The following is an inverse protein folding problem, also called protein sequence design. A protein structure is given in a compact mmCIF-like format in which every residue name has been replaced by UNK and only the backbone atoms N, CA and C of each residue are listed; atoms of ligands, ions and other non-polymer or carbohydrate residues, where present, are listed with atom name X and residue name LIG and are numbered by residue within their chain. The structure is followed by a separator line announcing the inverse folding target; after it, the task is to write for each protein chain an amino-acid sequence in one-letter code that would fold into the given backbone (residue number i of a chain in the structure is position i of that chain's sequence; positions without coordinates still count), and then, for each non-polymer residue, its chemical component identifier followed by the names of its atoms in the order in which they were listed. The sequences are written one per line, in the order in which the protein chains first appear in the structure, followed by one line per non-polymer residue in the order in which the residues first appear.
data_IF_247035602147
#
_entry.id   IF_247035602147
#
_cell.length_a   1.000
_cell.length_b   1.000
_cell.length_c   1.000
_cell.angle_alpha   90.00
_cell.angle_beta   90.00
_cell.angle_gamma   90.00
#
_symmetry.space_group_name_H-M   'P 1'
#
loop_
_entity.id
_entity.type
_entity.pdbx_description
1 polymer ?
#
# COMPACT_ATOMS: atom_id res chain seq x y z
N UNK A 1 -1.08 3.48 -64.49
CA UNK A 1 -0.85 2.21 -63.77
C UNK A 1 -0.34 2.94 -62.15
N UNK A 2 -1.34 3.73 -61.73
CA UNK A 2 -0.45 4.22 -60.66
C UNK A 2 -1.26 3.53 -59.32
N UNK A 3 0.23 3.60 -58.31
CA UNK A 3 -0.54 2.86 -56.99
C UNK A 3 -0.93 3.78 -56.17
N UNK A 4 -1.85 2.91 -55.27
CA UNK A 4 -2.35 3.37 -54.26
C UNK A 4 -2.30 2.31 -53.32
N UNK A 5 -1.94 2.26 -52.06
CA UNK A 5 -2.01 2.80 -51.22
C UNK A 5 -2.81 1.77 -49.86
N UNK A 6 -1.91 1.34 -48.73
CA UNK A 6 -2.93 0.35 -48.11
C UNK A 6 -1.73 0.10 -46.54
N UNK A 7 -1.22 0.82 -46.49
CA UNK A 7 -0.14 0.72 -44.56
C UNK A 7 -1.30 1.57 -43.68
N UNK A 8 -2.60 0.10 -43.32
CA UNK A 8 -3.18 0.20 -42.34
C UNK A 8 -2.08 0.38 -40.71
N UNK A 9 -2.76 1.21 -39.73
CA UNK A 9 -1.88 1.38 -38.95
C UNK A 9 -2.12 -0.64 -38.28
N UNK A 10 -0.70 -0.29 -37.33
CA UNK A 10 -0.81 -1.61 -37.06
C UNK A 10 -1.99 -1.80 -35.87
N UNK A 11 -3.23 -2.75 -36.27
CA UNK A 11 -4.35 -2.68 -34.92
C UNK A 11 -3.49 -3.01 -33.59
N UNK A 12 -4.20 -1.47 -32.68
CA UNK A 12 -4.05 -1.49 -31.89
C UNK A 12 -4.05 -2.15 -30.91
N UNK A 13 -4.03 -3.19 -30.64
CA UNK A 13 -4.33 -4.54 -29.61
C UNK A 13 -4.50 -3.60 -28.31
N UNK A 14 -5.55 -2.92 -28.29
CA UNK A 14 -6.25 -2.66 -26.49
C UNK A 14 -5.48 -3.60 -25.76
N UNK A 15 -4.23 -3.10 -24.65
CA UNK A 15 -3.88 -4.60 -23.76
C UNK A 15 -4.99 -4.32 -22.63
N UNK A 16 -5.45 -5.42 -22.43
CA UNK A 16 -6.65 -5.46 -22.05
C UNK A 16 -6.38 -5.36 -20.24
N UNK A 17 -7.26 -4.38 -20.11
CA UNK A 17 -7.40 -3.72 -18.75
C UNK A 17 -7.08 -4.86 -17.58
N UNK A 18 -5.79 -4.43 -16.36
CA UNK A 18 -5.56 -5.50 -15.81
C UNK A 18 -6.31 -5.90 -14.88
N UNK A 19 -6.52 -7.42 -14.59
CA UNK A 19 -7.49 -7.73 -13.94
C UNK A 19 -7.55 -7.16 -12.44
N UNK A 20 -8.42 -7.51 -11.51
CA UNK A 20 -8.12 -6.67 -10.02
C UNK A 20 -7.27 -7.59 -9.68
N UNK A 21 -7.10 -8.63 -8.91
CA UNK A 21 -5.69 -9.38 -8.86
C UNK A 21 -4.25 -9.03 -9.76
N UNK A 22 -4.32 -8.70 -10.73
CA UNK A 22 -2.75 -8.13 -10.88
C UNK A 22 -2.59 -6.98 -10.68
N UNK A 23 -3.41 -6.16 -10.57
CA UNK A 23 -3.24 -4.49 -9.67
C UNK A 23 -2.73 -5.02 -8.36
N UNK A 24 -3.59 -5.35 -8.13
CA UNK A 24 -3.16 -6.13 -6.61
C UNK A 24 -1.60 -6.55 -6.23
N UNK A 25 -1.42 -7.41 -7.00
CA UNK A 25 0.15 -8.31 -7.03
C UNK A 25 1.15 -7.18 -7.26
N UNK A 26 0.77 -5.98 -8.53
CA UNK A 26 1.88 -5.16 -8.73
C UNK A 26 2.07 -4.06 -7.56
N UNK A 27 0.70 -3.91 -6.81
CA UNK A 27 0.50 -2.82 -6.00
C UNK A 27 1.55 -3.58 -5.07
N UNK A 28 1.28 -4.97 -4.60
CA UNK A 28 1.92 -5.53 -3.34
C UNK A 28 3.83 -5.50 -4.11
N UNK A 29 3.71 -5.79 -4.96
CA UNK A 29 5.73 -5.50 -6.05
C UNK A 29 6.29 -4.43 -5.74
N UNK A 30 5.45 -2.98 -5.80
CA UNK A 30 5.91 -1.87 -5.36
C UNK A 30 6.18 -1.40 -3.86
N UNK A 31 5.33 -2.01 -3.13
CA UNK A 31 5.38 -2.04 -1.69
C UNK A 31 6.91 -2.49 -0.90
N UNK A 32 6.74 -3.68 -1.70
CA UNK A 32 7.87 -4.18 -1.25
C UNK A 32 9.40 -3.44 -1.68
N UNK A 33 9.36 -3.57 -2.79
CA UNK A 33 10.79 -2.56 -3.50
C UNK A 33 10.90 -1.70 -2.73
N UNK A 34 9.54 -0.32 -2.53
CA UNK A 34 9.98 0.62 -1.60
C UNK A 34 10.54 0.32 -0.06
N UNK A 35 9.98 -0.78 0.67
CA UNK A 35 10.63 -1.11 1.73
C UNK A 35 11.88 -1.30 1.60
N UNK A 36 12.62 -2.01 0.30
CA UNK A 36 13.43 -2.52 0.42
C UNK A 36 14.64 -1.17 0.39
N UNK A 37 14.06 -0.68 -0.84
CA UNK A 37 14.79 0.66 -0.66
C UNK A 37 15.16 1.64 0.37
N UNK A 38 14.16 1.65 1.10
CA UNK A 38 14.46 2.41 2.85
C UNK A 38 15.19 1.78 3.39
N UNK A 39 15.02 0.67 3.12
CA UNK A 39 16.57 -0.04 4.38
C UNK A 39 17.53 -0.35 3.71
N UNK A 40 18.07 -0.25 2.07
CA UNK A 40 19.21 0.12 2.08
C UNK A 40 19.84 1.43 2.03
N UNK A 41 18.79 2.51 1.45
CA UNK A 41 19.56 3.91 2.11
C UNK A 41 19.70 3.93 3.48
N UNK A 42 18.71 3.60 4.46
CA UNK A 42 19.04 3.82 6.26
C UNK A 42 20.51 2.95 6.04
N UNK A 43 20.85 1.97 5.76
CA UNK A 43 21.81 1.08 6.08
C UNK A 43 23.33 2.17 5.34
N UNK A 44 23.22 3.03 3.83
CA UNK A 44 24.01 3.42 3.86
C UNK A 44 24.50 5.02 4.47
N UNK A 45 23.37 5.38 4.92
CA UNK A 45 23.22 6.65 5.31
C UNK A 45 23.79 6.34 6.75
N UNK A 46 23.43 5.76 7.55
CA UNK A 46 24.03 4.94 9.13
C UNK A 46 25.73 4.58 9.06
N UNK A 47 25.96 4.33 7.46
CA UNK A 47 27.38 3.82 6.94
C UNK A 47 28.00 5.01 7.27
N UNK A 48 27.64 5.68 6.44
CA UNK A 48 28.48 7.06 6.22
C UNK A 48 28.49 7.91 7.71
N UNK A 49 27.27 8.42 8.48
CA UNK A 49 27.20 9.07 9.33
C UNK A 49 28.17 8.34 10.90
N UNK A 50 27.98 6.87 10.53
CA UNK A 50 29.46 6.66 11.12
C UNK A 50 31.01 6.80 11.28
N UNK A 51 31.10 6.63 9.49
CA UNK A 51 32.36 7.44 8.81
C UNK A 51 32.59 8.83 9.35
N UNK A 52 32.06 9.51 9.13
CA UNK A 52 31.84 10.85 9.79
C UNK A 52 32.19 11.13 11.64
N UNK A 53 31.40 10.06 11.83
CA UNK A 53 31.44 10.24 13.69
C UNK A 53 32.93 9.70 14.08
N UNK A 54 33.50 8.45 13.34
CA UNK A 54 34.31 8.27 13.55
C UNK A 54 35.72 9.29 12.94
N UNK A 55 35.87 9.88 12.46
CA UNK A 55 36.89 11.03 11.76
C UNK A 55 36.90 12.23 12.80
N UNK A 56 35.80 12.10 13.32
CA UNK A 56 35.87 13.27 14.86
C UNK A 56 36.79 12.76 15.57
N UNK A 57 37.01 11.87 15.64
CA UNK A 57 37.74 11.09 16.71
C UNK A 57 39.62 10.47 16.28
N UNK A 58 40.47 11.37 16.32
CA UNK A 58 41.93 11.46 15.55
C UNK A 58 42.53 10.61 16.49
N UNK A 59 42.27 10.00 17.44
CA UNK A 59 43.06 9.49 18.66
C UNK A 59 42.57 8.19 18.72
N UNK A 60 41.66 7.38 17.65
CA UNK A 60 41.10 6.23 17.39
C UNK A 60 42.58 5.57 16.21
N UNK A 61 43.04 4.38 16.35
CA UNK A 61 43.58 3.74 15.09
C UNK A 61 42.40 3.40 14.51
N UNK A 62 42.99 2.82 12.75
CA UNK A 62 42.31 2.42 12.33
C UNK A 62 41.37 1.02 12.52
N UNK A 63 41.74 0.12 13.55
CA UNK A 63 41.14 -0.92 14.28
C UNK A 63 39.86 -0.45 14.77
N UNK A 64 40.60 0.78 15.98
CA UNK A 64 39.06 0.51 16.52
C UNK A 64 38.03 1.84 15.92
N UNK A 65 38.49 2.52 14.84
CA UNK A 65 38.11 3.03 14.01
C UNK A 65 36.54 2.15 13.54
N UNK A 66 37.28 1.12 12.69
CA UNK A 66 36.41 0.47 11.98
C UNK A 66 35.51 -0.14 12.65
N UNK A 67 35.70 -0.85 14.48
CA UNK A 67 34.72 -1.47 15.43
C UNK A 67 33.69 -0.43 16.10
N UNK A 68 34.12 1.01 15.93
CA UNK A 68 33.05 1.86 16.42
C UNK A 68 32.20 2.16 15.07
N UNK A 69 32.74 2.04 13.98
CA UNK A 69 31.85 1.90 12.69
C UNK A 69 30.96 1.30 12.84
N UNK A 70 30.91 -0.13 13.13
CA UNK A 70 30.25 -1.63 12.87
C UNK A 70 29.04 -1.42 14.28
N UNK A 71 29.79 -1.06 15.29
CA UNK A 71 28.76 -1.11 16.70
C UNK A 71 27.87 0.18 16.30
N UNK A 72 27.82 1.75 15.46
CA UNK A 72 27.05 2.20 15.29
C UNK A 72 25.88 1.94 14.31
N UNK A 73 26.39 1.68 13.22
CA UNK A 73 25.93 1.00 12.30
C UNK A 73 24.68 -0.26 12.56
N UNK A 74 25.04 -0.86 13.69
CA UNK A 74 24.74 -1.89 13.83
C UNK A 74 23.14 -1.47 14.95
N UNK A 75 23.39 -0.58 15.73
CA UNK A 75 22.78 0.23 16.93
C UNK A 75 22.25 0.56 16.35
N UNK A 76 22.45 1.99 15.05
CA UNK A 76 21.54 2.81 14.11
C UNK A 76 20.17 1.57 13.88
N UNK A 77 20.82 0.66 12.86
CA UNK A 77 19.62 -0.37 12.54
C UNK A 77 18.90 -1.60 13.71
N UNK A 78 19.04 -1.17 14.74
CA UNK A 78 18.45 -1.97 15.42
C UNK A 78 17.21 -0.90 16.02
N UNK A 79 17.61 0.39 16.58
CA UNK A 79 16.77 1.28 16.52
C UNK A 79 15.53 1.95 15.58
N UNK A 80 16.40 1.42 14.03
CA UNK A 80 15.45 1.96 13.10
C UNK A 80 14.25 0.74 12.88
N UNK A 81 14.87 -0.54 12.86
CA UNK A 81 13.75 -1.79 13.25
C UNK A 81 12.74 -1.57 14.48
N UNK A 82 13.01 -1.47 15.41
CA UNK A 82 12.39 -1.11 16.65
C UNK A 82 11.15 0.34 16.57
N UNK A 83 11.93 1.26 15.59
CA UNK A 83 10.77 2.53 15.39
C UNK A 83 9.42 2.27 14.35
N UNK A 84 10.06 1.43 13.53
CA UNK A 84 9.23 0.52 12.46
C UNK A 84 8.18 -0.02 13.23
N UNK A 85 8.73 -1.14 13.95
CA UNK A 85 7.96 -1.50 14.70
C UNK A 85 6.62 -1.27 15.41
N UNK A 86 7.21 -0.24 16.34
CA UNK A 86 6.35 0.48 17.24
C UNK A 86 5.23 1.62 16.19
N UNK A 87 5.35 1.94 15.15
CA UNK A 87 4.94 2.59 14.13
C UNK A 87 3.65 2.05 13.52
N UNK A 88 3.94 0.31 13.22
CA UNK A 88 3.59 -0.81 12.54
C UNK A 88 1.99 -1.17 13.75
N UNK A 89 2.67 -1.33 14.86
CA UNK A 89 1.73 -1.54 15.36
C UNK A 89 0.64 -0.04 16.31
N UNK A 90 1.40 1.21 16.16
CA UNK A 90 0.50 1.87 16.07
C UNK A 90 -0.58 1.66 15.26
N UNK A 91 -0.33 1.65 13.78
CA UNK A 91 -1.10 1.68 12.36
C UNK A 91 -2.27 0.51 12.57
N UNK A 92 -1.54 -0.62 13.26
CA UNK A 92 -2.66 -1.74 13.43
C UNK A 92 -3.87 -1.19 14.73
N UNK A 93 -3.26 -0.97 15.47
CA UNK A 93 -4.31 0.06 16.62
C UNK A 93 -4.90 0.91 16.05
N UNK A 94 -4.76 1.77 14.83
CA UNK A 94 -5.50 2.82 14.50
C UNK A 94 -6.43 2.12 13.24
N UNK A 95 -5.91 0.88 12.57
CA UNK A 95 -6.73 0.44 11.57
C UNK A 95 -7.77 -0.31 12.15
N UNK A 96 -7.71 -0.67 13.38
CA UNK A 96 -8.77 -1.36 14.05
C UNK A 96 -10.38 -0.82 14.68
N UNK A 97 -9.68 0.50 14.93
CA UNK A 97 -10.65 1.66 15.18
C UNK A 97 -11.53 2.38 14.10
N UNK A 98 -10.59 2.09 13.34
CA UNK A 98 -11.16 2.80 11.67
C UNK A 98 -12.34 1.07 11.27
N UNK A 99 -12.07 0.30 11.08
CA UNK A 99 -12.47 -0.92 10.78
C UNK A 99 -14.01 -0.96 11.51
N UNK A 100 -14.17 -0.46 12.65
CA UNK A 100 -15.30 -0.57 13.75
C UNK A 100 -16.59 0.36 13.30
N UNK A 101 -15.78 1.68 12.30
CA UNK A 101 -16.84 2.31 11.70
C UNK A 101 -17.24 2.09 10.34
N UNK A 102 -16.28 1.39 9.37
CA UNK A 102 -16.44 1.09 8.34
C UNK A 102 -17.99 -0.11 8.21
N UNK A 103 -18.00 -0.94 9.18
CA UNK A 103 -18.78 -2.23 9.39
C UNK A 103 -20.28 -1.79 9.89
N UNK A 104 -19.91 -0.67 11.25
CA UNK A 104 -21.47 0.15 11.43
C UNK A 104 -21.95 0.63 10.29
N UNK A 105 -21.45 1.37 9.75
CA UNK A 105 -22.11 2.02 8.22
C UNK A 105 -22.70 0.90 6.84
N UNK A 106 -21.55 0.21 6.57
CA UNK A 106 -22.26 -1.13 5.94
C UNK A 106 -23.07 -1.43 6.33
N UNK A 107 -23.42 -2.04 7.78
CA UNK A 107 -24.39 -2.82 8.24
C UNK A 107 -25.84 -1.87 8.10
N UNK A 108 -25.58 -0.46 8.23
CA UNK A 108 -26.66 0.34 8.20
C UNK A 108 -27.05 0.39 7.12
N UNK A 109 -26.41 0.60 6.21
CA UNK A 109 -26.68 0.49 4.57
C UNK A 109 -27.56 -0.85 4.10
N UNK A 110 -27.41 -1.58 4.28
CA UNK A 110 -27.63 -3.32 4.07
C UNK A 110 -28.64 -3.08 4.82
N UNK A 111 -29.42 -3.01 5.68
CA UNK A 111 -30.50 -2.76 6.75
C UNK A 111 -31.43 -1.66 5.76
N UNK A 112 -31.08 -0.39 5.26
CA UNK A 112 -31.64 0.60 4.85
C UNK A 112 -32.15 0.07 3.32
N UNK A 113 -31.37 -0.22 2.67
CA UNK A 113 -31.60 -0.90 1.30
C UNK A 113 -32.42 -1.85 1.45
N UNK A 114 -32.68 -3.13 2.47
CA UNK A 114 -33.25 -4.05 2.41
C UNK A 114 -34.67 -3.51 2.63
N UNK A 115 -34.79 -2.86 3.62
CA UNK A 115 -36.42 -1.94 3.85
C UNK A 115 -36.78 -1.47 3.10
N UNK A 116 -36.18 -0.74 2.00
CA UNK A 116 -36.51 0.01 1.03
C UNK A 116 -36.87 -0.85 0.02
N UNK A 117 -36.06 -2.56 -0.46
CA UNK A 117 -36.54 -2.81 -1.32
C UNK A 117 -38.21 -3.52 -0.80
N UNK A 118 -38.19 -4.13 0.45
CA UNK A 118 -38.72 -4.80 1.11
C UNK A 118 -40.44 -3.81 0.80
N UNK A 119 -39.98 -2.32 1.16
CA UNK A 119 -41.13 -1.18 0.87
C UNK A 119 -41.55 -1.16 -0.79
N UNK A 120 -40.49 -1.15 -1.00
CA UNK A 120 -41.51 -1.14 -2.80
C UNK A 120 -41.60 -2.53 -3.37
N UNK A 121 -41.49 -3.38 -3.05
CA UNK A 121 -42.18 -4.97 -3.41
C UNK A 121 -43.16 -4.75 -2.79
N UNK A 122 -43.59 -4.68 -2.01
CA UNK A 122 -44.62 -4.76 -1.11
C UNK A 122 -45.83 -3.69 -1.83
N UNK A 123 -45.58 -2.34 -1.96
CA UNK A 123 -46.34 -1.25 -2.64
C UNK A 123 -46.44 -1.68 -4.36
N UNK A 124 -45.87 -2.06 -4.53
CA UNK A 124 -46.05 -2.81 -5.92
C UNK A 124 -47.08 -3.94 -6.08
N UNK A 125 -46.99 -5.03 -5.21
CA UNK A 125 -48.10 -5.73 -4.87
C UNK A 125 -49.34 -5.15 -4.51
N UNK A 126 -49.10 -4.22 -3.34
CA UNK A 126 -50.67 -3.75 -3.37
C UNK A 126 -51.40 -3.03 -5.04
N UNK A 127 -50.54 -2.25 -5.12
CA UNK A 127 -50.84 -1.94 -6.86
C UNK A 127 -51.22 -2.81 -7.68
N UNK A 128 -50.61 -3.90 -7.70
CA UNK A 128 -51.16 -5.16 -8.83
C UNK A 128 -52.28 -5.57 -8.35
N UNK A 129 -52.59 -5.67 -6.89
CA UNK A 129 -53.87 -6.15 -6.32
C UNK A 129 -55.42 -5.47 -7.08
N UNK A 130 -55.04 -3.80 -6.47
CA UNK A 130 -55.58 -2.99 -6.71
C UNK A 130 -56.70 -3.04 -8.08
N UNK A 131 -55.07 -3.15 -8.92
CA UNK A 131 -55.70 -3.38 -10.26
C UNK A 131 -56.46 -4.37 -10.98
N UNK A 132 -56.45 -5.59 -10.19
CA UNK A 132 -56.69 -6.71 -10.61
C UNK A 132 -58.15 -6.84 -9.97
N UNK A 133 -58.90 -5.99 -9.28
CA UNK A 133 -59.67 -6.40 -8.07
C UNK A 133 -60.70 -5.23 -9.07
#
# INVERSE_FOLDING_TARGET
MTSEHGGGPPSSEAHPAPRAGERDEAARGVAELESYLLRQTETHNAQHDAACFAAELPWLTSAQRKQVIRLYVRDRKALARQTQKLIETALEQRAAEVATAHEALRRRMCLTVSVLITALTFALCLLSLTLLT
#
